data_IF_090370211420
#
_entry.id   IF_090370211420
#
_cell.length_a   1.000
_cell.length_b   1.000
_cell.length_c   1.000
_cell.angle_alpha   90.00
_cell.angle_beta   90.00
_cell.angle_gamma   90.00
#
_symmetry.space_group_name_H-M   'P 1'
#
loop_
_entity.id
_entity.type
_entity.pdbx_description
1 polymer ?
#
# COMPACT_ATOMS: atom_id res chain seq x y z
N UNK A 1 12.08 23.53 8.91
CA UNK A 1 12.81 22.57 8.43
C UNK A 1 12.55 21.13 9.56
N UNK A 2 11.41 21.01 9.52
CA UNK A 2 11.16 19.58 11.05
C UNK A 2 12.25 18.59 10.85
N UNK A 3 13.53 18.39 11.92
CA UNK A 3 14.06 17.05 11.88
C UNK A 3 13.67 16.01 11.61
N UNK A 4 14.35 15.34 10.07
CA UNK A 4 13.88 13.86 10.04
C UNK A 4 14.20 13.14 11.01
N UNK A 5 12.96 12.50 11.68
CA UNK A 5 12.94 11.86 13.25
C UNK A 5 13.67 10.47 12.16
N UNK A 6 14.50 9.75 12.36
CA UNK A 6 15.02 8.96 12.08
C UNK A 6 13.96 7.70 12.15
N UNK A 7 12.67 7.64 11.06
CA UNK A 7 12.00 6.67 11.44
C UNK A 7 11.94 4.86 11.71
N UNK A 8 11.50 4.92 12.64
CA UNK A 8 11.94 3.23 13.52
C UNK A 8 11.08 2.51 12.61
N UNK A 9 12.26 1.73 11.97
CA UNK A 9 11.80 0.50 10.92
C UNK A 9 11.30 -0.63 12.27
N UNK A 10 9.79 -1.08 11.69
CA UNK A 10 9.41 -2.38 12.16
C UNK A 10 10.39 -3.34 11.80
N UNK A 11 10.32 -4.65 13.27
CA UNK A 11 10.82 -5.68 12.73
C UNK A 11 10.14 -6.51 12.22
N UNK A 12 10.86 -7.82 11.57
CA UNK A 12 10.22 -8.99 10.53
C UNK A 12 8.92 -8.94 10.63
N UNK A 13 8.75 -9.38 12.08
CA UNK A 13 7.29 -10.08 12.90
C UNK A 13 6.60 -8.65 13.14
N UNK A 14 5.95 -7.62 13.56
CA UNK A 14 5.74 -6.18 13.48
C UNK A 14 5.30 -6.13 12.05
N UNK A 15 6.41 -6.61 11.13
CA UNK A 15 6.06 -5.76 9.55
C UNK A 15 4.93 -7.13 9.14
N UNK A 16 5.14 -8.60 9.25
CA UNK A 16 4.10 -9.27 9.17
C UNK A 16 3.06 -8.95 9.62
N UNK A 17 3.02 -9.17 11.02
CA UNK A 17 1.43 -8.86 11.64
C UNK A 17 0.97 -7.46 10.81
N UNK A 18 1.78 -6.35 11.10
CA UNK A 18 0.90 -5.32 10.11
C UNK A 18 0.26 -5.43 8.86
N UNK A 19 1.21 -6.39 7.63
CA UNK A 19 0.82 -6.84 6.69
C UNK A 19 -0.65 -7.32 6.93
N UNK A 20 -0.90 -8.10 7.90
CA UNK A 20 -2.10 -9.05 8.09
C UNK A 20 -3.00 -8.30 8.97
N UNK A 21 -2.74 -6.55 9.02
CA UNK A 21 -3.78 -5.89 8.63
C UNK A 21 -3.33 -5.48 11.05
N UNK A 22 -2.47 -5.84 11.50
CA UNK A 22 -2.01 -5.12 13.06
C UNK A 22 -1.48 -3.88 12.98
N UNK A 23 -2.05 -3.03 14.29
CA UNK A 23 -1.75 -1.43 13.57
C UNK A 23 -0.47 -1.51 14.48
N UNK A 24 0.63 -0.83 13.93
CA UNK A 24 2.05 -0.28 14.55
C UNK A 24 1.83 0.28 15.41
N UNK A 25 2.87 0.53 16.47
CA UNK A 25 3.07 1.39 17.52
C UNK A 25 2.98 2.76 16.60
N UNK A 26 2.98 3.40 17.89
CA UNK A 26 2.53 4.72 17.74
C UNK A 26 3.98 5.91 16.97
N UNK A 27 4.86 5.25 17.74
CA UNK A 27 6.31 5.52 17.52
C UNK A 27 6.92 4.95 16.07
N UNK A 28 6.58 4.36 15.19
CA UNK A 28 6.45 4.01 13.92
C UNK A 28 5.91 4.69 12.90
N UNK A 29 4.80 5.64 13.61
CA UNK A 29 3.83 6.18 12.59
C UNK A 29 4.67 6.95 11.11
N UNK A 30 5.64 7.53 11.43
CA UNK A 30 6.50 8.40 10.16
C UNK A 30 7.04 6.74 9.38
N UNK A 31 7.23 5.93 9.90
CA UNK A 31 7.14 4.52 8.96
C UNK A 31 5.97 4.28 8.04
N UNK A 32 5.14 4.27 8.79
CA UNK A 32 3.59 3.89 8.25
C UNK A 32 3.37 5.27 7.17
N UNK A 33 3.28 6.45 7.52
CA UNK A 33 3.19 7.47 6.41
C UNK A 33 4.24 7.68 5.37
N UNK A 34 5.21 6.91 5.37
CA UNK A 34 5.96 6.86 4.32
C UNK A 34 5.63 5.13 3.35
N UNK A 35 5.20 4.20 3.94
CA UNK A 35 4.93 3.20 3.48
C UNK A 35 3.42 3.52 2.78
N UNK A 36 2.37 4.01 3.29
CA UNK A 36 0.77 4.00 2.51
C UNK A 36 1.31 5.59 1.85
N UNK A 37 2.13 6.27 2.09
CA UNK A 37 1.63 7.36 0.57
C UNK A 37 2.80 8.13 0.37
N UNK A 38 4.17 7.56 0.07
CA UNK A 38 5.33 7.76 0.18
C UNK A 38 5.53 7.18 -1.32
N UNK A 39 6.60 7.73 -2.55
CA UNK A 39 6.96 7.07 -3.97
C UNK A 39 6.89 5.85 -3.90
N UNK A 40 7.10 4.80 -3.07
CA UNK A 40 6.97 3.42 -3.11
C UNK A 40 5.89 2.93 -2.60
N UNK A 41 4.59 3.50 -2.47
CA UNK A 41 3.77 2.90 -1.96
C UNK A 41 2.55 1.87 -2.64
N UNK A 42 2.53 1.59 -4.08
CA UNK A 42 2.14 0.99 -4.91
C UNK A 42 3.11 -0.32 -4.87
N UNK A 43 3.94 -0.82 -4.93
CA UNK A 43 4.99 -1.34 -5.48
C UNK A 43 4.74 -2.08 -3.43
N UNK A 44 4.82 -1.69 -2.55
CA UNK A 44 4.65 -1.94 -1.40
C UNK A 44 3.46 -2.55 -0.59
N UNK A 45 2.69 -1.56 -1.38
CA UNK A 45 0.71 -2.32 -1.10
C UNK A 45 0.55 -3.87 -1.65
N UNK A 46 1.11 -4.03 -3.10
CA UNK A 46 1.29 -5.18 -3.80
C UNK A 46 1.83 -6.25 -3.22
N UNK A 47 3.05 -6.16 -2.37
CA UNK A 47 3.82 -7.09 -2.08
C UNK A 47 3.11 -7.46 -0.69
N UNK A 48 2.66 -6.26 0.48
CA UNK A 48 1.97 -6.40 1.31
C UNK A 48 0.96 -7.47 1.74
N UNK A 49 -0.10 -6.80 0.62
CA UNK A 49 -1.21 -7.82 0.61
C UNK A 49 -1.43 -8.91 0.15
N UNK A 50 0.49 -9.17 -0.60
CA UNK A 50 0.22 -11.16 -0.43
C UNK A 50 0.36 -11.76 0.38
N UNK A 51 0.92 -10.87 1.68
CA UNK A 51 1.46 -11.84 2.53
C UNK A 51 0.62 -12.63 3.00
N UNK A 52 -0.97 -12.04 3.84
CA UNK A 52 -2.05 -12.93 3.70
C UNK A 52 -2.42 -13.89 3.23
N UNK A 53 -1.85 -14.20 1.88
CA UNK A 53 -2.20 -15.39 0.77
C UNK A 53 -1.43 -16.03 0.77
N UNK A 54 0.03 -16.24 1.20
CA UNK A 54 0.74 -17.26 1.38
C UNK A 54 0.25 -18.33 2.04
N UNK A 55 -0.15 -18.37 2.95
CA UNK A 55 -0.76 -20.03 3.32
C UNK A 55 -1.78 -20.74 2.65
N UNK A 56 -3.07 -19.74 1.51
CA UNK A 56 -3.63 -20.38 0.97
C UNK A 56 -2.45 -20.93 -0.50
N UNK A 57 -1.50 -20.07 -1.18
CA UNK A 57 -0.40 -20.81 -1.88
C UNK A 57 0.06 -21.39 -1.34
N UNK A 58 0.73 -22.09 -0.34
CA UNK A 58 0.84 -23.05 -0.18
C UNK A 58 0.47 -24.27 0.04
N UNK A 59 -1.12 -24.19 0.55
CA UNK A 59 -2.27 -25.10 0.69
C UNK A 59 -2.17 -26.38 -0.61
N UNK A 60 -2.35 -24.85 -1.62
CA UNK A 60 -2.08 -25.12 -3.20
C UNK A 60 -1.10 -26.29 -3.64
N UNK A 61 0.07 -26.26 -3.08
CA UNK A 61 1.08 -27.36 -3.10
C UNK A 61 0.67 -28.38 -2.67
N UNK A 62 -0.42 -28.34 -1.16
CA UNK A 62 -0.49 -29.77 -1.14
C UNK A 62 -1.81 -30.28 -1.95
N UNK A 63 -1.89 -30.30 -3.09
CA UNK A 63 -3.03 -30.33 -4.00
C UNK A 63 -2.10 -31.71 -4.27
N UNK A 64 -3.03 -32.51 -4.83
CA UNK A 64 -2.41 -34.21 -5.36
C UNK A 64 -2.33 -33.75 -7.37
N UNK A 65 -1.35 -33.96 -7.64
CA UNK A 65 -0.91 -33.84 -9.24
C UNK A 65 0.06 -33.21 -9.47
N UNK A 66 0.25 -32.45 -11.14
CA UNK A 66 1.37 -32.41 -11.29
C UNK A 66 2.43 -30.95 -10.83
N UNK A 67 3.02 -30.84 -10.70
CA UNK A 67 3.47 -29.15 -10.33
C UNK A 67 3.15 -28.20 -10.86
N UNK A 68 3.07 -28.58 -12.39
CA UNK A 68 2.51 -27.67 -13.37
C UNK A 68 1.17 -26.95 -12.98
N UNK A 69 0.22 -27.91 -12.21
CA UNK A 69 -0.80 -27.47 -12.40
C UNK A 69 -1.38 -26.79 -11.15
N UNK A 70 -0.13 -27.34 -10.16
CA UNK A 70 -0.49 -26.40 -8.49
C UNK A 70 0.25 -25.13 -8.89
N UNK A 71 1.33 -25.43 -10.09
CA UNK A 71 1.66 -23.72 -10.38
C UNK A 71 1.00 -22.92 -10.89
N UNK A 72 -0.02 -23.48 -11.64
CA UNK A 72 -1.42 -22.80 -12.60
C UNK A 72 -2.67 -22.04 -11.39
N UNK A 73 -2.63 -23.29 -10.40
CA UNK A 73 -3.43 -22.84 -9.33
C UNK A 73 -3.09 -21.31 -8.45
N UNK A 74 -2.05 -21.57 -8.00
CA UNK A 74 -1.22 -20.38 -7.34
C UNK A 74 -0.66 -19.28 -8.45
N UNK A 75 -0.64 -19.49 -10.03
CA UNK A 75 -0.89 -18.23 -10.80
C UNK A 75 -2.05 -17.63 -11.00
N UNK A 76 -3.40 -18.41 -11.30
CA UNK A 76 -4.31 -17.70 -11.05
C UNK A 76 -5.13 -17.06 -9.86
N UNK A 77 -4.95 -17.22 -8.03
CA UNK A 77 -4.80 -17.19 -7.17
C UNK A 77 -3.93 -15.70 -7.15
N UNK A 78 -2.85 -15.68 -7.07
CA UNK A 78 -2.06 -14.46 -7.28
C UNK A 78 -2.30 -13.34 -7.96
N UNK A 79 -2.77 -13.64 -9.45
CA UNK A 79 -3.50 -12.80 -10.24
C UNK A 79 -5.29 -12.04 -10.02
N UNK A 80 -5.32 -13.06 -9.34
CA UNK A 80 -6.94 -12.22 -8.50
C UNK A 80 -6.95 -12.19 -7.32
N UNK A 81 -5.40 -12.02 -6.45
CA UNK A 81 -5.49 -11.38 -5.77
C UNK A 81 -4.25 -9.73 -5.61
N UNK A 82 -3.67 -9.51 -6.86
CA UNK A 82 -3.05 -8.27 -7.34
C UNK A 82 -4.52 -7.89 -7.78
N UNK A 83 -5.27 -8.09 -9.15
CA UNK A 83 -6.23 -7.51 -9.01
C UNK A 83 -7.64 -6.93 -8.00
N UNK A 84 -7.74 -7.33 -6.79
CA UNK A 84 -8.58 -7.00 -5.91
C UNK A 84 -7.53 -6.20 -4.62
N UNK A 85 -6.53 -6.27 -4.75
CA UNK A 85 -5.37 -5.39 -4.18
C UNK A 85 -5.10 -4.20 -4.80
N UNK A 86 -5.21 -3.48 -5.94
CA UNK A 86 -5.43 -3.07 -7.16
C UNK A 86 -6.75 -1.87 -6.84
N UNK A 87 -7.77 -2.83 -6.79
CA UNK A 87 -9.33 -2.54 -7.12
C UNK A 87 -9.62 -1.52 -5.82
N UNK A 88 -8.83 -2.55 -4.58
CA UNK A 88 -9.00 -1.65 -3.11
C UNK A 88 -8.35 -1.01 -2.59
N UNK A 89 -6.98 -0.45 -3.54
CA UNK A 89 -6.52 0.23 -3.14
C UNK A 89 -6.16 1.46 -2.06
N UNK A 90 -6.55 1.74 -2.67
CA UNK A 90 -7.09 3.52 -2.28
C UNK A 90 -7.84 3.02 -0.82
N UNK A 91 -8.90 2.57 -0.54
CA UNK A 91 -9.99 2.39 0.16
C UNK A 91 -9.02 1.59 1.78
N UNK A 92 -8.07 0.76 1.32
CA UNK A 92 -7.35 -0.09 2.21
C UNK A 92 -6.03 0.99 2.72
N UNK A 93 -5.75 2.24 2.00
CA UNK A 93 -5.34 3.53 2.44
C UNK A 93 -5.60 4.01 3.09
N UNK A 94 -7.12 4.50 3.05
CA UNK A 94 -7.58 5.70 4.10
C UNK A 94 -8.03 4.77 5.24
N UNK A 95 -8.37 3.58 4.95
CA UNK A 95 -8.46 2.78 6.59
C UNK A 95 -7.23 2.68 7.35
N UNK A 96 -6.30 2.02 6.60
CA UNK A 96 -5.15 2.04 7.38
C UNK A 96 -4.55 3.55 8.10
N UNK A 97 -4.99 4.85 7.31
CA UNK A 97 -4.29 6.11 7.92
C UNK A 97 -5.50 6.11 9.17
N UNK A 98 -6.51 6.38 9.05
CA UNK A 98 -7.58 6.54 10.16
C UNK A 98 -7.19 5.16 11.25
N UNK A 99 -6.80 4.09 10.60
CA UNK A 99 -6.23 3.04 12.16
C UNK A 99 -5.04 4.08 12.42
N UNK A 100 -4.20 4.59 12.39
CA UNK A 100 -3.35 5.17 12.93
C UNK A 100 -2.96 6.72 13.16
N UNK A 101 -4.49 7.29 12.84
CA UNK A 101 -4.82 8.67 13.52
C UNK A 101 -4.36 9.57 12.70
N UNK A 102 -3.91 9.13 11.45
CA UNK A 102 -3.36 9.99 10.10
C UNK A 102 -4.84 10.27 9.47
N UNK A 103 -4.91 11.51 8.84
CA UNK A 103 -5.65 12.17 7.97
C UNK A 103 -6.64 10.97 6.89
N UNK A 104 -7.37 10.44 6.42
CA UNK A 104 -8.18 9.52 5.41
C UNK A 104 -7.21 9.79 4.36
N UNK A 105 -7.29 11.18 3.74
CA UNK A 105 -7.32 12.39 2.54
C UNK A 105 -5.81 12.08 2.56
N UNK A 106 -5.14 11.78 3.06
CA UNK A 106 -3.29 12.25 3.05
C UNK A 106 -3.15 11.33 1.75
N UNK A 107 -2.63 12.71 0.70
CA UNK A 107 -1.41 12.11 -0.48
C UNK A 107 -0.62 12.28 -0.48
N UNK A 108 0.18 11.93 -0.79
CA UNK A 108 1.96 11.74 -1.56
C UNK A 108 2.19 13.32 -1.78
N UNK A 109 2.69 13.89 -0.67
CA UNK A 109 2.68 15.48 -1.01
C UNK A 109 4.06 15.98 -2.26
N UNK A 110 4.65 14.97 -2.63
CA UNK A 110 5.15 15.21 -4.13
C UNK A 110 4.64 15.85 -5.18
N UNK A 111 3.24 14.30 -5.10
CA UNK A 111 2.04 14.50 -6.35
C UNK A 111 1.44 15.23 -5.84
N UNK A 112 0.84 15.75 -4.95
CA UNK A 112 0.03 17.35 -4.40
C UNK A 112 0.49 17.93 -4.72
N UNK A 113 1.63 18.26 -4.99
CA UNK A 113 2.81 19.91 -5.20
C UNK A 113 2.78 19.96 -6.82
N UNK A 114 2.82 18.04 -6.98
CA UNK A 114 3.09 18.62 -8.92
C UNK A 114 1.28 18.74 -9.17
N UNK A 115 0.61 17.85 -8.50
CA UNK A 115 -1.03 18.63 -9.35
C UNK A 115 -1.23 20.05 -9.14
N UNK A 116 -1.01 20.52 -7.74
CA UNK A 116 -1.53 21.73 -7.31
C UNK A 116 -0.60 22.73 -8.32
N UNK A 117 0.70 22.58 -8.65
CA UNK A 117 1.64 23.20 -9.88
C UNK A 117 0.90 23.60 -11.28
N UNK A 118 0.56 22.01 -11.60
CA UNK A 118 -0.11 22.09 -12.94
C UNK A 118 -1.69 22.57 -13.23
N UNK A 119 -2.56 22.60 -11.92
CA UNK A 119 -3.72 23.32 -11.76
C UNK A 119 -2.85 25.03 -11.96
N UNK A 120 -2.52 25.48 -10.93
CA UNK A 120 -2.13 26.59 -11.06
C UNK A 120 -1.58 27.33 -12.20
N UNK A 121 -0.82 26.42 -13.30
CA UNK A 121 -0.25 26.17 -14.62
C UNK A 121 -1.69 26.59 -15.25
N UNK A 122 -2.24 25.78 -15.57
CA UNK A 122 -3.90 25.78 -16.05
C UNK A 122 -4.33 26.99 -15.83
N UNK A 123 -5.01 27.42 -15.13
CA UNK A 123 -5.49 28.26 -14.40
C UNK A 123 -4.70 29.93 -14.55
N UNK A 124 -3.57 29.77 -14.29
CA UNK A 124 -3.12 31.10 -15.56
C UNK A 124 -3.18 31.54 -16.93
N UNK A 125 -3.29 30.00 -17.42
CA UNK A 125 -3.59 29.84 -19.08
C UNK A 125 -4.85 30.39 -19.97
N UNK A 126 -5.62 30.15 -18.45
CA UNK A 126 -7.31 29.87 -19.02
C UNK A 126 -7.89 30.56 -17.47
N UNK A 127 -7.55 32.04 -17.81
CA UNK A 127 -8.11 32.74 -16.65
C UNK A 127 -9.98 32.80 -16.69
N UNK A 128 -10.63 32.18 -17.81
CA UNK A 128 -12.37 32.71 -18.18
C UNK A 128 -12.77 31.02 -18.31
N UNK A 129 -12.10 30.06 -17.61
CA UNK A 129 -13.32 29.14 -17.46
C UNK A 129 -14.18 28.82 -16.17
N UNK A 130 -15.49 29.67 -15.89
CA UNK A 130 -15.94 29.79 -15.24
C UNK A 130 -16.34 29.12 -13.66
#
# INVERSE_FOLDING_TARGET
MSPRSKAKRPNPFQWIAYACGRKLPDSMQDWVRNDLIGDWAVPRHMIRSMVPFLPIFAAFFLFPGPVWLRGSMVLLGVFLALFFSAAYMEQNRRRRLERHGLNPDLGNPKKVARHNAEKAAYEKAHPHAF
#
